data_IF_969028648976
#
_entry.id   IF_969028648976
#
_cell.length_a   1.000
_cell.length_b   1.000
_cell.length_c   1.000
_cell.angle_alpha   90.00
_cell.angle_beta   90.00
_cell.angle_gamma   90.00
#
_symmetry.space_group_name_H-M   'P 1'
#
loop_
_entity.id
_entity.type
_entity.pdbx_description
1 polymer ?
#
# COMPACT_ATOMS: atom_id res chain seq x y z
N UNK A 1 25.76 -21.21 1.44
CA UNK A 1 25.22 -19.96 1.23
C UNK A 1 23.82 -19.87 1.45
N UNK A 2 23.69 -18.47 2.36
CA UNK A 2 22.29 -18.38 2.29
C UNK A 2 21.82 -17.65 1.04
N UNK A 3 20.98 -18.31 0.15
CA UNK A 3 20.28 -17.55 -0.98
C UNK A 3 19.42 -16.07 0.08
N UNK A 4 19.91 -14.88 -0.76
CA UNK A 4 19.48 -14.08 -0.57
C UNK A 4 17.70 -14.14 -0.40
N UNK A 5 16.80 -13.89 0.61
CA UNK A 5 15.66 -14.01 0.36
C UNK A 5 14.74 -12.64 -0.35
N UNK A 6 13.94 -13.07 -0.73
CA UNK A 6 13.32 -11.75 -1.61
C UNK A 6 12.50 -10.97 -0.36
N UNK A 7 13.20 -9.97 -0.58
CA UNK A 7 12.89 -8.77 0.31
C UNK A 7 11.21 -8.37 -0.35
N UNK A 8 10.09 -8.46 0.68
CA UNK A 8 8.76 -8.14 0.35
C UNK A 8 8.38 -6.98 1.29
N UNK A 9 8.01 -6.14 0.93
CA UNK A 9 7.66 -4.74 1.41
C UNK A 9 6.39 -4.73 1.84
N UNK A 10 5.29 -5.45 2.28
CA UNK A 10 3.90 -5.65 2.78
C UNK A 10 3.70 -5.09 4.42
N UNK A 11 2.32 -4.48 4.53
CA UNK A 11 1.80 -4.16 5.76
C UNK A 11 0.14 -4.30 5.10
N UNK A 12 -0.51 -4.96 6.32
CA UNK A 12 -1.74 -5.16 6.41
C UNK A 12 -2.57 -3.54 6.20
N UNK A 13 -2.53 -2.63 6.31
CA UNK A 13 -2.87 -1.74 6.32
C UNK A 13 -2.28 -0.99 4.51
N UNK A 14 -2.42 -1.63 3.73
CA UNK A 14 -2.15 -1.63 2.07
C UNK A 14 -3.47 -1.94 1.71
N UNK A 15 -4.32 -3.22 2.46
CA UNK A 15 -5.73 -3.58 2.07
C UNK A 15 -6.43 -2.57 2.55
N UNK A 16 -6.96 -1.86 1.45
CA UNK A 16 -8.37 -1.10 1.56
C UNK A 16 -9.85 -2.29 0.97
N UNK A 17 -10.23 -2.73 2.33
CA UNK A 17 -11.64 -3.27 1.83
C UNK A 17 -12.52 -2.78 2.11
N UNK A 18 -13.05 -2.26 1.12
CA UNK A 18 -14.58 -1.17 1.10
C UNK A 18 -15.76 -2.27 0.06
N UNK A 19 -17.07 -1.79 0.19
CA UNK A 19 -18.09 -2.21 -0.72
C UNK A 19 -17.66 -1.92 -2.42
N UNK A 20 -17.72 -2.90 -2.93
CA UNK A 20 -17.45 -3.28 -4.45
C UNK A 20 -17.34 -4.66 -5.07
N UNK A 21 -17.85 -4.86 -5.87
CA UNK A 21 -18.48 -6.16 -7.00
C UNK A 21 -17.23 -6.47 -6.85
N UNK A 22 -16.30 -6.54 -6.66
CA UNK A 22 -14.72 -6.86 -7.77
C UNK A 22 -14.09 -7.64 -6.10
N UNK A 23 -13.66 -8.89 -5.81
CA UNK A 23 -13.22 -9.34 -4.38
C UNK A 23 -11.68 -8.91 -4.54
N UNK A 24 -11.19 -7.86 -5.77
CA UNK A 24 -9.32 -7.61 -5.89
C UNK A 24 -9.29 -7.07 -4.45
N UNK A 25 -9.78 -6.20 -4.03
CA UNK A 25 -9.07 -5.34 -2.96
C UNK A 25 -8.35 -6.61 -1.63
N UNK A 26 -8.88 -7.46 -1.61
CA UNK A 26 -8.39 -8.44 -0.68
C UNK A 26 -7.14 -9.82 -1.23
N UNK A 27 -6.83 -9.56 -2.55
CA UNK A 27 -5.69 -10.23 -3.28
C UNK A 27 -4.30 -10.23 -2.59
N UNK A 28 -3.88 -8.86 -2.12
CA UNK A 28 -2.57 -8.73 -1.48
C UNK A 28 -2.38 -9.26 -0.33
N UNK A 29 -3.49 -9.68 0.99
CA UNK A 29 -3.28 -10.39 1.83
C UNK A 29 -3.57 -12.14 1.84
N UNK A 30 -4.24 -12.16 0.78
CA UNK A 30 -4.29 -13.81 0.08
C UNK A 30 -3.43 -14.12 0.14
N UNK A 31 -2.42 -13.64 -1.25
CA UNK A 31 -1.38 -13.68 -2.11
C UNK A 31 -0.46 -14.13 -0.62
N UNK A 32 -0.33 -13.00 0.19
CA UNK A 32 0.91 -13.11 1.25
C UNK A 32 0.69 -13.97 1.97
N UNK A 33 -0.90 -14.52 2.47
CA UNK A 33 -0.97 -15.91 3.27
C UNK A 33 -0.75 -17.00 2.27
N UNK A 34 -0.97 -16.79 1.22
CA UNK A 34 -0.78 -18.48 0.35
C UNK A 34 0.87 -18.73 0.35
N UNK A 35 1.50 -17.41 0.41
CA UNK A 35 3.03 -17.73 -0.15
C UNK A 35 3.49 -17.97 1.43
N UNK A 36 3.14 -17.68 2.38
CA UNK A 36 3.04 -18.09 3.99
C UNK A 36 3.52 -19.37 3.59
N UNK A 37 2.46 -19.82 3.86
CA UNK A 37 1.62 -21.53 3.68
C UNK A 37 2.23 -22.46 3.15
N UNK A 38 2.48 -22.08 1.54
CA UNK A 38 3.35 -22.95 0.68
C UNK A 38 4.64 -22.80 1.35
N UNK A 39 5.42 -22.18 2.36
CA UNK A 39 6.70 -21.49 2.82
C UNK A 39 7.59 -21.27 1.38
N UNK A 40 6.82 -20.11 1.51
CA UNK A 40 8.17 -19.83 0.27
C UNK A 40 9.20 -19.08 0.55
N UNK A 41 10.63 -19.05 -0.07
CA UNK A 41 11.44 -17.89 0.86
C UNK A 41 11.72 -16.53 0.74
N UNK A 42 10.68 -15.88 1.36
CA UNK A 42 11.04 -14.57 1.43
C UNK A 42 11.34 -13.67 2.79
N UNK A 43 11.72 -12.46 2.59
CA UNK A 43 11.46 -11.84 4.09
C UNK A 43 10.31 -11.20 3.89
N UNK A 44 9.90 -10.71 5.08
CA UNK A 44 8.60 -9.72 5.33
C UNK A 44 9.02 -8.31 5.72
N UNK A 45 9.39 -7.57 5.33
CA UNK A 45 9.66 -5.94 5.87
C UNK A 45 9.05 -5.13 5.79
N UNK A 46 8.85 -4.63 7.05
CA UNK A 46 8.57 -3.24 7.43
C UNK A 46 9.00 -1.91 7.06
N UNK A 47 7.96 -1.20 6.65
CA UNK A 47 8.49 0.53 6.25
C UNK A 47 7.74 1.34 7.35
N UNK A 48 8.02 2.95 7.15
CA UNK A 48 7.10 3.70 7.51
C UNK A 48 6.51 4.56 6.26
N UNK A 49 5.03 4.59 6.59
CA UNK A 49 4.09 4.55 5.66
C UNK A 49 4.44 6.58 5.21
N UNK A 50 4.34 6.87 3.85
CA UNK A 50 4.51 8.40 4.02
C UNK A 50 3.55 9.31 4.52
N UNK A 51 3.58 10.62 4.59
CA UNK A 51 2.77 11.68 4.79
C UNK A 51 2.01 12.12 3.68
N UNK A 52 1.03 13.07 4.35
CA UNK A 52 0.46 13.81 3.45
C UNK A 52 1.01 14.89 2.68
N UNK A 53 1.83 15.62 3.07
CA UNK A 53 3.04 16.39 2.44
C UNK A 53 3.67 16.11 1.60
N UNK A 54 4.32 14.32 1.71
CA UNK A 54 4.86 14.17 0.60
C UNK A 54 4.68 13.81 -0.79
N UNK A 55 2.92 13.63 -0.94
CA UNK A 55 2.10 13.64 -2.17
C UNK A 55 2.44 14.92 -2.45
N UNK A 56 2.31 15.99 -2.03
CA UNK A 56 2.95 17.38 -2.53
C UNK A 56 4.04 17.41 -3.54
N UNK A 57 4.91 16.76 -3.46
CA UNK A 57 6.16 16.43 -4.63
C UNK A 57 6.03 15.96 -5.90
N UNK A 58 4.63 15.21 -6.02
CA UNK A 58 4.11 14.82 -7.21
C UNK A 58 2.60 15.29 -7.65
N UNK A 59 1.86 15.58 -6.63
CA UNK A 59 0.57 16.17 -7.28
C UNK A 59 0.41 17.65 -6.49
N UNK A 60 -0.85 18.17 -7.24
CA UNK A 60 -1.26 19.36 -7.06
C UNK A 60 -1.76 19.88 -5.37
N UNK A 61 -1.61 21.00 -4.84
CA UNK A 61 -1.98 20.95 -3.17
C UNK A 61 -3.71 20.73 -3.17
N UNK A 62 -4.03 21.48 -4.06
CA UNK A 62 -5.83 21.09 -3.75
C UNK A 62 -6.26 19.98 -3.88
N UNK A 63 -5.99 19.14 -5.43
CA UNK A 63 -5.77 17.81 -5.40
C UNK A 63 -5.53 16.83 -3.96
N UNK A 64 -4.71 17.01 -3.37
CA UNK A 64 -4.38 16.20 -2.52
C UNK A 64 -5.21 16.71 -1.03
N UNK A 65 -5.00 17.72 -0.77
CA UNK A 65 -6.45 17.99 0.44
C UNK A 65 -7.44 17.54 -0.13
N UNK A 66 -7.87 17.50 -0.89
CA UNK A 66 -9.61 17.17 -1.24
C UNK A 66 -9.44 15.61 -1.19
N UNK A 67 -8.62 15.14 -1.79
CA UNK A 67 -8.43 13.03 -1.51
C UNK A 67 -8.44 13.01 -0.11
N UNK A 68 -7.44 13.73 0.87
CA UNK A 68 -7.54 13.32 1.85
C UNK A 68 -8.32 13.24 3.17
N UNK A 69 -9.19 15.11 2.43
CA UNK A 69 -10.37 15.10 3.54
C UNK A 69 -11.55 14.40 2.93
N UNK A 70 -11.63 13.98 1.99
CA UNK A 70 -12.58 13.06 1.44
C UNK A 70 -13.76 13.65 0.55
N UNK A 71 -13.05 15.24 -0.06
CA UNK A 71 -13.94 16.04 -0.54
C UNK A 71 -14.39 15.55 -2.10
N UNK A 72 -13.04 15.06 -2.39
CA UNK A 72 -12.84 14.86 -3.68
C UNK A 72 -13.13 12.90 -3.91
N UNK A 73 -13.56 12.26 -4.83
CA UNK A 73 -13.84 10.70 -5.37
C UNK A 73 -12.01 10.26 -5.34
N UNK A 74 -11.73 9.42 -4.88
CA UNK A 74 -10.58 8.21 -5.13
C UNK A 74 -10.76 7.95 -6.25
N UNK A 75 -9.57 7.06 -6.61
CA UNK A 75 -9.50 6.31 -7.75
C UNK A 75 -10.42 4.75 -8.04
N UNK A 76 -11.14 4.60 -7.20
CA UNK A 76 -12.25 4.12 -6.82
C UNK A 76 -13.56 4.71 -7.39
N UNK A 77 -13.81 5.76 -7.81
CA UNK A 77 -14.97 6.70 -7.92
C UNK A 77 -16.09 6.73 -6.53
N UNK A 78 -15.18 6.45 -5.08
CA UNK A 78 -15.46 6.36 -3.93
C UNK A 78 -14.98 7.41 -3.25
N UNK A 79 -15.40 7.99 -1.54
CA UNK A 79 -14.58 8.66 -0.59
C UNK A 79 -14.38 7.83 0.46
N UNK A 80 -14.13 6.35 0.34
CA UNK A 80 -14.14 5.79 1.69
C UNK A 80 -12.82 5.73 2.18
N UNK A 81 -12.90 5.79 3.40
CA UNK A 81 -11.97 6.17 4.46
C UNK A 81 -10.80 5.18 4.58
N UNK A 82 -10.95 4.20 4.27
CA UNK A 82 -10.11 2.89 4.17
C UNK A 82 -9.56 2.71 3.00
N UNK A 83 -9.73 3.77 1.85
CA UNK A 83 -8.48 3.84 0.73
C UNK A 83 -7.75 5.32 1.09
N UNK A 84 -8.35 6.34 1.71
CA UNK A 84 -7.62 7.08 2.23
C UNK A 84 -6.19 6.36 3.48
N UNK A 85 -6.74 5.73 4.03
CA UNK A 85 -5.84 4.97 5.02
C UNK A 85 -4.38 4.05 4.60
N UNK A 86 -5.12 3.41 3.33
CA UNK A 86 -4.34 2.89 2.47
C UNK A 86 -3.02 3.83 1.52
N UNK A 87 -3.40 4.34 1.30
CA UNK A 87 -2.26 5.53 0.16
C UNK A 87 -1.65 5.61 0.68
N UNK A 88 -0.93 6.32 2.28
CA UNK A 88 0.40 6.29 2.65
C UNK A 88 1.30 4.77 3.28
N UNK A 89 0.45 3.79 3.13
CA UNK A 89 1.02 2.62 2.83
C UNK A 89 1.84 1.81 2.02
N UNK A 90 0.40 2.09 1.28
CA UNK A 90 0.92 1.38 -0.66
C UNK A 90 2.01 2.58 -0.89
N UNK A 91 1.77 3.67 -0.82
CA UNK A 91 3.25 4.61 -1.15
C UNK A 91 4.46 4.00 -0.61
N UNK A 92 4.06 4.17 0.78
CA UNK A 92 5.57 4.14 1.75
C UNK A 92 6.13 2.51 1.16
N UNK A 93 5.44 1.66 0.82
CA UNK A 93 6.00 0.07 0.65
C UNK A 93 6.83 0.60 -0.85
N UNK A 94 6.31 1.30 -1.71
CA UNK A 94 7.35 1.82 -3.17
C UNK A 94 8.36 2.34 -2.85
N UNK A 95 8.01 3.25 -1.88
CA UNK A 95 9.64 4.25 -1.73
C UNK A 95 10.38 3.47 -0.86
N UNK A 96 9.92 2.71 0.10
CA UNK A 96 10.77 1.98 1.03
C UNK A 96 11.87 1.09 0.11
N UNK A 97 11.03 -0.20 -0.53
CA UNK A 97 11.15 -0.53 -2.09
C UNK A 97 12.59 -0.07 -2.58
N UNK A 98 12.34 0.84 -3.24
CA UNK A 98 13.38 1.92 -4.10
C UNK A 98 14.48 2.27 -3.63
N UNK A 99 14.35 2.51 -2.21
CA UNK A 99 15.36 3.39 -1.80
C UNK A 99 16.48 1.86 -0.80
N UNK A 100 15.81 0.73 -1.01
CA UNK A 100 16.28 -0.27 -0.33
C UNK A 100 17.40 -1.23 -0.95
N UNK A 101 18.77 -0.37 -0.93
CA UNK A 101 20.26 -0.41 -1.77
C UNK A 101 20.51 -1.77 -0.81
N UNK A 102 20.62 -2.82 -2.16
CA UNK A 102 21.20 -4.54 -1.96
C UNK A 102 22.61 -4.23 -1.29
#
# INVERSE_FOLDING_TARGET
MMTARLKVFYREEMVAVFKTDSPSPRKPALVVQDWQAAGLPFESVSFAPVSQEDYLLAHDPVFVERIFSRKLQNGFFNREEQVIKSLSYTTGAILASATDVI
#
